data_IF_151970209492
#
_entry.id   IF_151970209492
#
_cell.length_a   1.000
_cell.length_b   1.000
_cell.length_c   1.000
_cell.angle_alpha   90.00
_cell.angle_beta   90.00
_cell.angle_gamma   90.00
#
_symmetry.space_group_name_H-M   'P 1'
#
loop_
_entity.id
_entity.type
_entity.pdbx_description
1 polymer ?
#
# COMPACT_ATOMS: atom_id res chain seq x y z
N UNK A 1 13.09 12.20 17.18
CA UNK A 1 13.94 12.14 15.63
C UNK A 1 13.49 10.99 15.33
N UNK A 2 12.87 10.39 13.80
CA UNK A 2 13.77 9.36 13.16
C UNK A 2 13.70 9.30 11.67
N UNK A 3 15.16 9.27 11.56
CA UNK A 3 15.98 9.53 10.48
C UNK A 3 15.72 8.78 9.50
N UNK A 4 14.74 8.94 8.26
CA UNK A 4 14.88 7.92 7.30
C UNK A 4 15.89 8.69 6.06
N UNK A 5 16.34 9.46 5.69
CA UNK A 5 17.17 10.09 4.73
C UNK A 5 18.10 10.49 4.94
N UNK A 6 19.10 11.08 4.62
CA UNK A 6 19.83 12.64 4.80
C UNK A 6 18.95 13.47 4.57
N UNK A 7 17.74 13.26 3.85
CA UNK A 7 17.45 14.81 3.72
C UNK A 7 15.78 15.05 4.56
N UNK A 8 15.66 14.18 5.07
CA UNK A 8 14.42 13.42 5.49
C UNK A 8 14.76 12.93 7.10
N UNK A 9 14.11 13.60 7.96
CA UNK A 9 13.82 13.50 9.18
C UNK A 9 12.73 13.69 9.85
N UNK A 10 11.65 12.71 10.64
CA UNK A 10 10.37 12.78 10.95
C UNK A 10 10.83 13.01 12.42
N UNK A 11 10.06 14.30 13.10
CA UNK A 11 9.73 14.45 14.46
C UNK A 11 8.72 13.63 15.17
N UNK A 12 9.41 13.20 16.33
CA UNK A 12 8.75 12.31 17.15
C UNK A 12 6.91 13.02 17.73
N UNK A 13 7.16 14.34 17.44
CA UNK A 13 5.97 15.43 17.82
C UNK A 13 4.89 15.26 16.80
N UNK A 14 5.50 14.78 15.38
CA UNK A 14 4.19 14.76 14.52
C UNK A 14 3.70 13.15 14.23
N UNK A 15 3.95 12.27 15.71
CA UNK A 15 3.51 10.87 15.36
C UNK A 15 2.95 10.69 16.89
N UNK A 16 1.68 10.87 17.03
CA UNK A 16 0.56 10.15 17.93
C UNK A 16 0.76 8.70 17.89
N UNK A 17 1.12 7.46 19.42
CA UNK A 17 1.04 6.25 19.28
C UNK A 17 -0.84 6.21 20.56
N UNK A 18 -0.99 5.54 19.73
CA UNK A 18 -2.33 5.12 20.48
C UNK A 18 -1.96 3.26 20.17
N UNK A 19 -2.35 3.36 21.86
CA UNK A 19 -2.71 1.62 22.42
C UNK A 19 -3.95 1.19 21.93
N UNK A 20 -4.26 -0.27 21.76
CA UNK A 20 -5.83 -0.74 21.15
C UNK A 20 -6.06 -1.90 21.50
N UNK A 21 -7.26 -2.41 22.09
CA UNK A 21 -7.37 -3.50 22.47
C UNK A 21 -7.75 -4.44 20.87
N UNK A 22 -6.93 -5.66 20.74
CA UNK A 22 -6.71 -6.06 19.68
C UNK A 22 -8.37 -6.94 19.69
N UNK A 23 -9.03 -6.83 18.49
CA UNK A 23 -10.51 -7.35 18.37
C UNK A 23 -10.03 -8.58 17.39
N UNK A 24 -10.47 -9.38 17.79
CA UNK A 24 -10.63 -10.68 16.76
C UNK A 24 -10.74 -11.95 17.38
N UNK A 25 -11.28 -12.97 16.88
CA UNK A 25 -11.49 -14.51 17.18
C UNK A 25 -9.95 -15.13 17.93
N UNK A 26 -9.49 -14.79 19.47
CA UNK A 26 -8.44 -15.19 19.65
C UNK A 26 -8.42 -15.45 21.28
N UNK A 27 -7.92 -16.17 21.63
CA UNK A 27 -7.82 -16.79 23.06
C UNK A 27 -7.73 -15.64 24.74
N UNK A 28 -7.91 -16.62 25.18
CA UNK A 28 -8.22 -15.46 26.44
C UNK A 28 -7.67 -14.10 27.16
N UNK A 29 -6.30 -13.58 26.21
CA UNK A 29 -5.84 -12.69 26.53
C UNK A 29 -6.11 -11.60 25.35
N UNK A 30 -6.66 -11.87 24.47
CA UNK A 30 -7.01 -10.97 23.20
C UNK A 30 -8.00 -9.99 23.54
N UNK A 31 -8.69 -9.76 24.76
CA UNK A 31 -9.77 -9.04 25.26
C UNK A 31 -8.89 -8.34 26.49
N UNK A 32 -8.29 -8.59 26.91
CA UNK A 32 -7.89 -8.04 28.35
C UNK A 32 -6.31 -7.48 28.14
N UNK A 33 -5.51 -7.52 27.51
CA UNK A 33 -4.37 -6.39 27.02
C UNK A 33 -4.53 -5.75 25.94
N UNK A 34 -4.28 -4.14 25.51
CA UNK A 34 -4.47 -3.09 24.63
C UNK A 34 -2.93 -3.20 24.28
N UNK A 35 -2.67 -4.32 23.40
CA UNK A 35 -1.56 -5.31 22.63
C UNK A 35 -1.15 -4.67 21.24
N UNK A 36 -2.53 -4.04 20.48
CA UNK A 36 -2.74 -3.40 19.37
C UNK A 36 -1.97 -2.13 19.31
N UNK A 37 -1.24 -1.45 18.42
CA UNK A 37 -0.25 -0.01 18.50
C UNK A 37 -1.48 0.73 17.18
N UNK A 38 -1.96 1.81 17.40
CA UNK A 38 -2.23 2.72 16.51
C UNK A 38 -1.48 3.88 16.59
N UNK A 39 -0.35 3.79 14.86
CA UNK A 39 0.38 5.33 14.71
C UNK A 39 -0.44 6.26 13.90
N UNK A 40 -0.41 7.30 14.31
CA UNK A 40 -0.89 8.29 13.73
C UNK A 40 -0.29 9.58 13.55
N UNK A 41 0.52 9.68 12.19
CA UNK A 41 1.32 10.47 11.45
C UNK A 41 0.84 11.94 10.90
N UNK A 42 0.84 12.71 11.43
CA UNK A 42 0.43 14.08 10.78
C UNK A 42 1.60 14.79 9.97
N UNK A 43 1.26 14.62 8.45
CA UNK A 43 1.78 14.17 7.23
C UNK A 43 1.99 16.05 6.83
N UNK A 44 0.72 16.45 6.95
CA UNK A 44 -0.04 18.12 6.74
C UNK A 44 1.15 19.12 7.55
N UNK A 45 1.78 18.80 8.90
CA UNK A 45 2.21 19.54 10.22
C UNK A 45 3.54 19.09 10.13
N UNK A 46 3.94 17.88 9.01
CA UNK A 46 5.29 17.37 9.15
C UNK A 46 6.59 18.27 7.99
N UNK A 47 7.88 18.13 8.10
CA UNK A 47 8.33 18.71 7.62
C UNK A 47 9.25 18.07 6.23
N UNK A 48 8.09 17.50 5.77
CA UNK A 48 8.29 16.43 4.87
C UNK A 48 8.26 17.78 3.22
N UNK A 49 9.39 17.46 2.51
CA UNK A 49 8.91 18.09 0.88
C UNK A 49 8.02 17.93 -0.14
N UNK A 50 6.98 19.28 -0.24
CA UNK A 50 5.92 18.90 -1.22
C UNK A 50 5.88 17.69 -1.57
N UNK A 51 6.88 17.28 -2.50
CA UNK A 51 6.50 16.63 -3.69
C UNK A 51 6.81 14.61 -2.74
N UNK A 52 7.43 15.27 -1.93
CA UNK A 52 7.38 13.68 -0.46
C UNK A 52 6.26 13.33 -0.23
N UNK A 53 5.24 14.27 0.17
CA UNK A 53 3.81 14.60 0.66
C UNK A 53 3.07 14.29 -0.50
N UNK A 54 2.88 14.75 -1.09
CA UNK A 54 2.31 13.92 -2.69
C UNK A 54 2.19 13.08 -3.16
N UNK A 55 3.52 12.04 -3.14
CA UNK A 55 3.69 10.61 -3.12
C UNK A 55 3.44 9.91 -1.88
N UNK A 56 3.47 10.29 -1.00
CA UNK A 56 3.20 9.73 0.60
C UNK A 56 1.41 9.63 0.24
N UNK A 57 0.38 10.92 0.13
CA UNK A 57 -0.23 10.65 0.43
C UNK A 57 -1.19 9.24 -1.06
N UNK A 58 -0.35 9.49 -1.94
CA UNK A 58 -0.82 8.64 -3.17
C UNK A 58 -0.28 6.87 -2.62
N UNK A 59 0.91 6.87 -1.51
CA UNK A 59 0.77 5.52 -1.43
C UNK A 59 0.42 5.13 -0.57
N UNK A 60 -0.43 6.01 0.51
CA UNK A 60 -0.94 6.01 1.29
C UNK A 60 -2.57 5.22 1.20
N UNK A 61 -3.00 5.78 -0.07
CA UNK A 61 -4.49 5.91 -0.25
C UNK A 61 -5.37 5.57 0.90
N UNK A 62 -6.51 4.94 1.38
CA UNK A 62 -7.20 4.66 2.13
C UNK A 62 -6.83 4.85 3.79
N UNK A 63 -5.19 5.00 3.75
CA UNK A 63 -4.82 4.83 5.40
C UNK A 63 -4.75 6.81 5.62
N UNK A 64 -5.09 7.41 4.65
CA UNK A 64 -4.64 8.67 4.83
C UNK A 64 -5.95 9.22 5.05
N UNK A 65 -6.50 9.80 5.92
CA UNK A 65 -7.43 10.21 6.58
C UNK A 65 -7.64 11.86 5.26
N UNK A 66 -8.60 12.57 5.71
CA UNK A 66 -9.02 13.87 5.04
C UNK A 66 -8.56 15.10 5.21
N UNK A 67 -8.16 15.27 6.69
CA UNK A 67 -7.31 15.79 7.58
C UNK A 67 -5.66 15.92 7.18
N UNK A 68 -5.37 15.15 6.47
CA UNK A 68 -3.89 14.61 6.19
C UNK A 68 -3.16 13.79 7.03
N UNK A 69 -3.56 12.88 7.64
CA UNK A 69 -3.13 12.42 9.30
C UNK A 69 -2.96 11.19 8.35
N UNK A 70 -1.92 10.17 8.49
CA UNK A 70 -1.57 8.74 7.85
C UNK A 70 -1.88 8.09 9.29
N UNK A 71 -2.49 6.73 8.89
CA UNK A 71 -2.64 6.09 10.43
C UNK A 71 -2.14 4.63 9.73
N UNK A 72 -1.37 3.91 10.66
CA UNK A 72 -0.95 2.27 10.52
C UNK A 72 -0.91 1.91 11.61
N UNK A 73 -1.75 0.45 11.71
CA UNK A 73 -1.95 -0.04 12.70
C UNK A 73 -1.21 -1.43 12.42
N UNK A 74 -0.76 -1.60 13.79
CA UNK A 74 -0.46 -3.06 13.77
C UNK A 74 -0.98 -3.95 14.81
N UNK A 75 -1.17 -5.09 15.07
CA UNK A 75 -1.68 -6.08 15.16
C UNK A 75 -1.82 -7.49 15.47
N UNK A 76 -0.07 -7.52 14.83
CA UNK A 76 0.15 -9.11 14.19
C UNK A 76 0.93 -10.05 15.11
N UNK A 77 1.31 -8.83 16.19
CA UNK A 77 2.56 -9.52 17.19
C UNK A 77 1.62 -9.53 18.41
N UNK A 78 1.93 -10.78 19.55
CA UNK A 78 1.42 -10.68 21.14
C UNK A 78 1.88 -9.71 21.78
N UNK A 79 2.76 -8.79 21.63
CA UNK A 79 3.60 -7.77 22.57
C UNK A 79 3.14 -6.65 21.74
N UNK A 80 3.07 -5.37 22.75
CA UNK A 80 2.69 -4.03 22.24
C UNK A 80 4.04 -3.73 21.53
N UNK A 81 5.14 -4.30 22.75
CA UNK A 81 6.30 -3.42 22.08
C UNK A 81 7.12 -3.68 20.41
N UNK A 82 6.19 -5.19 20.42
CA UNK A 82 6.79 -5.85 19.11
C UNK A 82 5.93 -5.18 17.94
N UNK A 83 4.27 -4.79 17.89
CA UNK A 83 3.80 -3.94 17.55
C UNK A 83 4.04 -2.69 17.15
N UNK A 84 4.76 -2.25 18.26
CA UNK A 84 4.79 -0.63 17.84
C UNK A 84 6.16 -0.51 17.41
N UNK A 85 6.79 -1.44 17.02
CA UNK A 85 8.30 -1.62 16.23
C UNK A 85 7.83 -1.88 15.05
N UNK A 86 6.88 -2.68 14.58
CA UNK A 86 5.47 -3.05 13.24
C UNK A 86 5.37 -1.77 13.00
N UNK A 87 4.46 -1.08 13.93
CA UNK A 87 3.78 0.24 12.89
C UNK A 87 5.31 1.17 12.44
N UNK A 88 6.12 1.21 13.32
CA UNK A 88 6.74 2.08 13.30
C UNK A 88 8.04 1.74 11.29
N UNK A 89 8.44 0.79 12.04
CA UNK A 89 9.09 0.20 10.51
C UNK A 89 8.19 0.44 9.22
N UNK A 90 6.81 0.15 9.10
CA UNK A 90 5.65 0.49 8.07
C UNK A 90 5.70 1.95 7.63
N UNK A 91 5.94 2.93 9.01
CA UNK A 91 6.00 4.22 8.76
C UNK A 91 6.78 4.57 7.64
N UNK A 92 8.22 4.11 8.50
CA UNK A 92 9.41 4.10 7.60
C UNK A 92 9.73 3.75 6.19
N UNK A 93 8.98 3.03 5.96
CA UNK A 93 9.36 2.09 4.86
C UNK A 93 8.28 3.33 3.88
N UNK A 94 7.40 3.34 4.39
CA UNK A 94 6.21 4.44 3.49
C UNK A 94 6.99 5.47 2.72
N UNK A 95 7.52 5.86 3.82
CA UNK A 95 8.32 7.16 3.50
C UNK A 95 9.13 7.45 2.63
N UNK A 96 10.53 6.02 3.05
CA UNK A 96 11.53 5.98 1.85
C UNK A 96 10.97 5.83 0.45
N UNK A 97 9.56 5.13 0.48
CA UNK A 97 9.35 4.93 -1.15
C UNK A 97 9.06 6.06 -1.43
N UNK A 98 8.07 7.50 -0.53
CA UNK A 98 8.00 8.45 -1.24
C UNK A 98 8.85 8.93 -1.71
N UNK A 99 9.73 9.23 -0.57
CA UNK A 99 11.54 10.10 -1.13
C UNK A 99 11.96 9.37 -2.31
N UNK A 100 11.97 8.29 -3.02
CA UNK A 100 12.42 7.47 -4.33
C UNK A 100 11.42 8.16 -5.34
N UNK A 101 12.06 8.91 -6.41
CA UNK A 101 11.04 9.78 -7.25
C UNK A 101 10.62 8.34 -8.05
N UNK A 102 9.82 8.28 -8.86
CA UNK A 102 9.45 7.21 -9.89
C UNK A 102 9.96 7.35 -11.36
N UNK A 103 10.93 6.49 -11.77
CA UNK A 103 11.14 6.26 -12.79
C UNK A 103 10.00 7.18 -14.02
N UNK A 104 9.84 7.47 -15.04
CA UNK A 104 9.11 8.17 -16.10
C UNK A 104 8.85 7.11 -17.00
N UNK A 105 8.08 6.51 -17.36
CA UNK A 105 7.62 5.18 -17.78
C UNK A 105 7.44 5.65 -19.39
N UNK A 106 7.89 5.75 -20.37
CA UNK A 106 7.91 5.97 -21.71
C UNK A 106 6.82 5.06 -22.54
N UNK A 107 5.90 5.29 -22.87
CA UNK A 107 4.99 4.39 -23.70
C UNK A 107 5.70 3.42 -24.64
N UNK A 108 5.34 2.22 -24.59
CA UNK A 108 6.26 1.67 -25.75
C UNK A 108 4.90 1.08 -26.70
N UNK A 109 5.52 1.51 -27.89
CA UNK A 109 4.61 0.82 -28.56
C UNK A 109 4.30 -1.00 -29.05
N UNK A 110 3.65 -1.46 -28.93
CA UNK A 110 3.41 -3.20 -29.29
C UNK A 110 4.31 -3.34 -30.66
N UNK A 111 5.18 -4.61 -30.97
CA UNK A 111 6.38 -4.75 -32.21
C UNK A 111 4.78 -5.37 -33.09
N UNK A 112 5.02 -5.18 -34.35
CA UNK A 112 4.10 -5.73 -35.40
C UNK A 112 3.67 -7.49 -35.22
N UNK A 113 5.02 -8.00 -35.07
CA UNK A 113 4.74 -9.62 -34.72
C UNK A 113 3.54 -9.86 -33.76
N UNK A 114 3.68 -8.98 -32.36
CA UNK A 114 2.81 -9.21 -31.23
C UNK A 114 2.06 -8.92 -31.88
N UNK A 115 1.19 -8.03 -32.45
CA UNK A 115 0.14 -7.36 -33.08
C UNK A 115 -0.62 -8.56 -33.87
N UNK A 116 -0.21 -9.18 -34.67
CA UNK A 116 -0.38 -9.77 -35.93
C UNK A 116 -0.43 -11.34 -35.36
N UNK A 117 0.42 -12.01 -34.16
CA UNK A 117 -0.42 -13.33 -33.10
C UNK A 117 -1.48 -12.72 -32.22
N UNK A 118 -1.32 -11.78 -31.83
CA UNK A 118 -2.86 -11.74 -31.03
C UNK A 118 -4.09 -11.82 -31.96
N UNK A 119 -3.71 -11.08 -33.58
CA UNK A 119 -5.11 -11.19 -34.70
C UNK A 119 -5.51 -12.47 -34.69
N UNK A 120 -3.95 -13.21 -34.98
CA UNK A 120 -4.15 -14.56 -35.53
C UNK A 120 -4.65 -15.62 -34.54
N UNK A 121 -4.57 -15.24 -33.32
CA UNK A 121 -5.08 -16.24 -31.80
C UNK A 121 -6.49 -15.76 -31.93
N UNK A 122 -6.98 -14.28 -32.14
CA UNK A 122 -8.73 -14.29 -31.64
C UNK A 122 -9.05 -14.46 -33.24
N UNK A 123 -8.46 -14.95 -34.67
CA UNK A 123 -8.99 -15.55 -35.30
C UNK A 123 -9.75 -16.89 -35.05
N UNK A 124 -8.28 -17.67 -34.74
CA UNK A 124 -8.56 -18.94 -34.42
C UNK A 124 -9.34 -19.54 -33.39
N UNK A 125 -9.79 -18.56 -32.46
CA UNK A 125 -10.29 -18.60 -31.09
C UNK A 125 -12.18 -18.76 -31.52
N UNK A 126 -12.17 -17.43 -32.98
CA UNK A 126 -13.33 -17.41 -33.00
C UNK A 126 -13.70 -18.33 -34.36
N UNK A 127 -13.01 -19.21 -34.92
CA UNK A 127 -13.22 -20.17 -35.82
C UNK A 127 -13.75 -21.25 -34.70
N UNK A 128 -13.42 -21.88 -33.83
CA UNK A 128 -13.42 -22.93 -32.79
C UNK A 128 -14.72 -22.45 -32.07
N UNK A 129 -15.27 -20.98 -32.29
CA UNK A 129 -16.72 -20.50 -31.34
C UNK A 129 -17.70 -21.03 -32.15
N UNK A 130 -17.33 -20.86 -33.67
CA UNK A 130 -18.13 -21.04 -34.82
C UNK A 130 -18.64 -22.76 -34.92
N UNK A 131 -17.96 -23.54 -34.55
CA UNK A 131 -17.66 -24.88 -35.05
C UNK A 131 -18.56 -25.74 -33.69
N UNK A 132 -18.45 -24.85 -32.29
CA UNK A 132 -19.32 -25.23 -31.39
C UNK A 132 -20.90 -24.85 -31.63
N UNK A 133 -21.18 -23.70 -32.49
CA UNK A 133 -22.79 -23.38 -31.96
C UNK A 133 -23.04 -24.17 -33.30
N UNK A 134 -22.59 -24.53 -34.23
CA UNK A 134 -22.82 -25.71 -35.49
C UNK A 134 -23.76 -26.86 -34.76
N UNK A 135 -22.75 -27.20 -33.85
CA UNK A 135 -23.14 -28.32 -33.36
C UNK A 135 -24.50 -28.69 -32.13
N UNK A 136 -24.81 -27.66 -32.32
CA UNK A 136 -25.76 -27.67 -31.46
C UNK A 136 -27.33 -27.45 -32.03
N UNK A 137 -27.34 -27.71 -33.15
CA UNK A 137 -28.62 -27.21 -34.06
C UNK A 137 -29.39 -29.10 -35.06
N UNK A 138 -28.81 -29.98 -34.47
CA UNK A 138 -29.89 -31.44 -34.99
C UNK A 138 -30.60 -31.79 -33.86
#
# INVERSE_FOLDING_TARGET
MIRITDAIVLDDADIEERFVRASGPGGQNVNKVATAVELRFNVRASSLPAHVTERLVLLAGKRMTADGVLIIDSREHRTQAQNRDAAHARLIALVERAAIRPKLRRPTKPRAAAREKRIATKKRRSAVKKLRTVGDSE
#
